data_IF_248455579892
#
_entry.id   IF_248455579892
#
_cell.length_a   1.000
_cell.length_b   1.000
_cell.length_c   1.000
_cell.angle_alpha   90.00
_cell.angle_beta   90.00
_cell.angle_gamma   90.00
#
_symmetry.space_group_name_H-M   'P 1'
#
loop_
_entity.id
_entity.type
_entity.pdbx_description
1 polymer ?
#
# COMPACT_ATOMS: atom_id res chain seq x y z
N UNK A 1 15.25 -19.66 10.57
CA UNK A 1 14.84 -19.54 11.54
C UNK A 1 15.53 -19.01 12.71
N UNK A 2 16.45 -19.38 12.98
CA UNK A 2 17.57 -18.77 13.96
C UNK A 2 18.04 -17.14 14.04
N UNK A 3 18.01 -17.06 12.32
CA UNK A 3 18.86 -15.75 12.11
C UNK A 3 17.61 -14.70 12.16
N UNK A 4 16.06 -15.51 11.84
CA UNK A 4 14.72 -14.62 12.12
C UNK A 4 14.59 -14.02 13.17
N UNK A 5 15.12 -15.20 14.65
CA UNK A 5 14.76 -15.08 16.21
C UNK A 5 16.12 -13.66 16.48
N UNK A 6 17.23 -14.06 15.83
CA UNK A 6 18.42 -13.34 16.22
C UNK A 6 18.17 -12.03 16.13
N UNK A 7 17.65 -11.50 14.83
CA UNK A 7 17.48 -10.09 14.26
C UNK A 7 16.30 -9.40 15.10
N UNK A 8 14.97 -10.13 15.42
CA UNK A 8 13.70 -9.71 16.11
C UNK A 8 14.39 -9.43 17.35
N UNK A 9 15.19 -10.28 18.20
CA UNK A 9 15.65 -10.18 19.57
C UNK A 9 16.02 -8.30 19.73
N UNK A 10 16.65 -7.81 18.25
CA UNK A 10 17.46 -6.18 18.38
C UNK A 10 16.20 -5.25 18.08
N UNK A 11 15.01 -5.56 17.68
CA UNK A 11 13.99 -4.47 17.07
C UNK A 11 13.05 -4.33 18.51
N UNK A 12 13.36 -2.75 19.14
CA UNK A 12 12.61 -2.34 19.75
C UNK A 12 11.49 -2.59 20.15
N UNK A 13 10.30 -3.04 19.36
CA UNK A 13 9.26 -3.82 19.36
C UNK A 13 9.01 -4.73 19.79
N UNK A 14 9.89 -5.91 20.56
CA UNK A 14 10.24 -7.40 20.75
C UNK A 14 9.23 -7.95 19.80
N UNK A 15 8.85 -7.83 19.30
CA UNK A 15 8.10 -8.42 18.34
C UNK A 15 8.13 -9.25 17.05
N UNK A 16 8.77 -10.16 16.75
CA UNK A 16 8.97 -10.89 15.26
C UNK A 16 7.11 -11.05 14.43
N UNK A 17 7.50 -9.14 13.33
CA UNK A 17 5.92 -10.09 12.44
C UNK A 17 6.62 -10.36 11.45
N UNK A 18 5.99 -11.33 10.78
CA UNK A 18 5.82 -11.78 9.86
C UNK A 18 4.75 -11.99 8.82
N UNK A 19 4.64 -11.39 7.99
CA UNK A 19 3.64 -10.48 6.96
C UNK A 19 4.25 -11.71 5.81
N UNK A 20 2.96 -12.23 5.26
CA UNK A 20 3.36 -12.60 3.81
C UNK A 20 2.39 -11.85 2.38
N UNK A 21 3.27 -11.65 1.65
CA UNK A 21 3.06 -10.91 0.64
C UNK A 21 1.41 -11.23 0.15
N UNK A 22 1.20 -12.44 0.54
CA UNK A 22 -0.12 -12.92 -0.03
C UNK A 22 -1.72 -12.43 0.86
N UNK A 23 -0.85 -11.79 1.72
CA UNK A 23 -2.25 -11.21 2.76
C UNK A 23 -2.57 -12.20 3.51
N UNK A 24 -2.12 -13.45 3.61
CA UNK A 24 -2.45 -14.53 4.69
C UNK A 24 -1.63 -14.59 5.96
N UNK A 25 -1.46 -14.96 7.08
CA UNK A 25 -1.39 -14.95 8.07
C UNK A 25 -0.93 -16.39 8.22
N UNK A 26 0.89 -16.19 8.17
CA UNK A 26 1.43 -18.03 8.09
C UNK A 26 1.08 -18.80 6.84
N UNK A 27 1.05 -18.27 6.15
CA UNK A 27 0.94 -18.42 4.86
C UNK A 27 1.77 -19.77 4.59
N UNK A 28 1.58 -21.03 4.07
CA UNK A 28 3.00 -22.18 4.16
C UNK A 28 3.40 -22.04 3.23
N UNK A 29 3.11 -21.18 1.87
CA UNK A 29 3.71 -21.49 0.76
C UNK A 29 5.12 -20.55 0.49
N UNK A 30 5.96 -20.63 0.45
CA UNK A 30 7.47 -20.62 0.69
C UNK A 30 7.94 -19.59 -0.86
N UNK A 31 7.15 -19.70 -1.50
CA UNK A 31 7.18 -19.04 -3.18
C UNK A 31 6.68 -17.37 -2.70
N UNK A 32 6.15 -17.35 -1.79
CA UNK A 32 5.56 -16.14 -1.95
C UNK A 32 5.82 -15.20 -0.23
N UNK A 33 6.53 -16.30 0.35
CA UNK A 33 7.11 -15.51 2.31
C UNK A 33 8.60 -15.58 1.89
N UNK A 34 9.04 -14.61 1.95
CA UNK A 34 10.55 -14.17 2.32
C UNK A 34 10.36 -13.72 3.66
N UNK A 35 10.82 -14.60 4.66
CA UNK A 35 11.34 -14.28 6.10
C UNK A 35 12.58 -13.17 5.92
N UNK A 36 11.41 -12.06 5.85
CA UNK A 36 12.35 -10.30 5.46
C UNK A 36 11.84 -9.82 6.96
N UNK A 37 12.91 -8.80 7.51
CA UNK A 37 12.61 -8.01 8.80
C UNK A 37 11.81 -7.03 8.44
N UNK A 38 10.48 -6.99 8.90
CA UNK A 38 9.75 -5.31 8.66
C UNK A 38 9.48 -4.50 9.43
N UNK A 39 9.49 -3.42 8.86
CA UNK A 39 9.96 -1.83 10.01
C UNK A 39 8.39 -1.45 10.62
N UNK A 40 8.31 -1.49 11.98
CA UNK A 40 7.12 -0.81 12.14
C UNK A 40 6.83 0.27 12.13
N UNK A 41 5.73 1.09 11.82
CA UNK A 41 5.44 2.68 11.28
C UNK A 41 4.37 3.19 12.48
N UNK A 42 4.83 3.53 12.92
CA UNK A 42 3.91 4.35 14.50
C UNK A 42 3.31 5.37 14.45
N UNK A 43 3.51 6.64 12.73
CA UNK A 43 3.49 7.39 12.90
C UNK A 43 3.86 8.17 11.60
N UNK A 44 2.93 9.49 11.35
CA UNK A 44 3.05 9.55 9.95
C UNK A 44 4.35 9.89 8.96
N UNK A 45 4.85 10.79 10.40
CA UNK A 45 6.63 11.33 10.41
C UNK A 45 7.27 9.91 9.77
N UNK A 46 6.94 8.31 10.80
CA UNK A 46 8.01 7.17 10.30
C UNK A 46 7.57 7.18 9.21
N UNK A 47 5.97 6.71 8.35
CA UNK A 47 5.46 6.61 7.03
C UNK A 47 6.44 7.29 5.97
N UNK A 48 6.59 9.21 6.46
CA UNK A 48 7.11 9.65 5.27
C UNK A 48 8.64 9.55 5.33
N UNK A 49 9.56 8.72 6.71
CA UNK A 49 10.85 8.89 6.50
C UNK A 49 11.30 7.35 5.89
N UNK A 50 10.48 6.54 5.30
CA UNK A 50 10.69 4.96 5.14
C UNK A 50 11.59 5.30 3.28
N UNK A 51 12.32 4.63 3.64
CA UNK A 51 13.18 4.35 2.26
C UNK A 51 13.00 3.23 1.51
N UNK A 52 12.59 3.59 -0.15
CA UNK A 52 12.32 1.95 -1.01
C UNK A 52 13.46 1.34 -0.79
N UNK A 53 13.53 0.11 -1.49
CA UNK A 53 15.47 -0.43 -1.62
C UNK A 53 15.18 0.51 -3.26
N UNK A 54 16.51 -0.48 -3.69
CA UNK A 54 16.86 -0.01 -5.28
C UNK A 54 16.41 -0.86 -6.30
N UNK A 55 15.85 -1.73 -6.14
CA UNK A 55 15.17 -2.98 -7.04
C UNK A 55 14.81 -3.62 -6.21
N UNK A 56 13.54 -4.25 -7.06
CA UNK A 56 12.54 -5.26 -6.66
C UNK A 56 13.09 -6.46 -5.71
N UNK A 57 14.66 -7.16 -5.94
CA UNK A 57 15.46 -8.07 -5.16
C UNK A 57 15.71 -7.32 -3.41
N UNK A 58 16.03 -5.92 -3.80
CA UNK A 58 16.21 -5.07 -2.44
C UNK A 58 15.05 -4.55 -2.06
N UNK A 59 13.91 -4.99 -2.20
CA UNK A 59 12.45 -4.59 -1.23
C UNK A 59 12.82 -4.11 -0.23
N UNK A 60 12.48 -3.28 0.60
CA UNK A 60 11.88 -2.80 1.82
C UNK A 60 10.60 -3.17 2.31
N UNK A 61 11.01 -3.36 3.70
CA UNK A 61 9.48 -4.35 4.19
C UNK A 61 8.68 -3.34 5.35
N UNK A 62 7.61 -3.03 5.42
CA UNK A 62 6.82 -2.19 6.78
C UNK A 62 5.91 -2.50 7.06
N UNK A 63 5.50 -2.32 8.07
CA UNK A 63 3.99 -2.73 8.59
C UNK A 63 3.21 -1.41 9.27
N UNK A 64 2.13 -1.19 9.50
CA UNK A 64 1.73 -0.42 10.37
C UNK A 64 1.00 -1.05 11.53
N UNK A 65 1.59 -0.02 12.56
CA UNK A 65 0.84 -0.30 14.21
C UNK A 65 -0.22 0.05 14.47
N UNK A 66 -0.68 1.40 13.75
CA UNK A 66 -2.14 1.85 14.07
C UNK A 66 -2.01 2.74 12.82
N UNK A 67 -3.55 3.48 13.08
CA UNK A 67 -3.95 4.24 11.99
C UNK A 67 -3.34 5.46 11.82
N UNK A 68 -2.91 5.65 10.56
CA UNK A 68 -2.21 7.09 10.02
C UNK A 68 -3.24 7.88 9.18
N UNK A 69 -2.97 9.07 10.04
CA UNK A 69 -3.58 10.05 9.60
C UNK A 69 -2.92 11.02 9.00
N UNK A 70 -3.34 11.10 7.47
CA UNK A 70 -2.11 12.77 6.21
C UNK A 70 -2.80 13.29 6.14
N UNK A 71 -2.02 14.76 7.00
CA UNK A 71 -3.00 16.19 7.21
C UNK A 71 -2.47 17.08 6.44
N UNK A 72 -1.27 16.75 5.40
CA UNK A 72 -1.12 18.14 4.55
C UNK A 72 -0.84 17.60 3.03
N UNK A 73 -0.21 16.44 3.08
CA UNK A 73 -0.09 16.01 1.17
C UNK A 73 0.52 14.47 1.61
N UNK A 74 0.00 14.18 -0.04
CA UNK A 74 -0.07 12.83 -0.10
C UNK A 74 1.25 11.89 0.59
N UNK A 75 1.31 10.89 1.09
CA UNK A 75 2.56 9.67 0.87
C UNK A 75 2.90 9.96 -0.21
N UNK A 76 3.86 9.66 -0.47
CA UNK A 76 4.98 9.80 -1.70
C UNK A 76 6.00 8.45 -1.54
N UNK A 77 5.78 7.48 -1.79
CA UNK A 77 6.54 6.09 -1.56
C UNK A 77 7.56 6.32 -2.45
N UNK A 78 8.76 6.60 -2.72
CA UNK A 78 9.67 6.07 -4.02
C UNK A 78 10.69 4.57 -3.98
N UNK A 79 11.50 4.44 -4.99
CA UNK A 79 11.52 2.61 -4.84
C UNK A 79 10.70 1.55 -4.45
N UNK A 80 11.20 0.33 -4.27
CA UNK A 80 10.88 -0.48 -4.20
C UNK A 80 10.24 -0.89 -2.69
N UNK A 81 9.47 -0.53 -2.06
CA UNK A 81 8.32 -0.76 -0.78
C UNK A 81 7.72 -1.97 -1.10
N UNK A 82 7.45 -2.94 0.12
CA UNK A 82 6.25 -2.90 0.54
C UNK A 82 5.83 -2.51 1.83
N UNK A 83 4.45 -2.54 2.29
CA UNK A 83 3.78 -1.97 3.23
C UNK A 83 2.78 -3.11 3.40
N UNK A 84 2.65 -3.50 4.67
CA UNK A 84 1.54 -4.27 5.43
C UNK A 84 0.22 -3.08 6.23
N UNK A 85 -0.74 -3.17 5.63
CA UNK A 85 -1.27 -2.41 6.52
C UNK A 85 -1.96 -3.12 8.17
N UNK A 86 -1.87 -4.23 8.12
CA UNK A 86 -2.19 -5.06 9.38
C UNK A 86 -3.47 -4.59 10.23
N UNK A 87 -4.39 -4.79 9.41
CA UNK A 87 -5.56 -4.37 9.83
C UNK A 87 -5.75 -2.65 10.32
N UNK A 88 -4.90 -1.85 9.91
CA UNK A 88 -4.96 -0.60 9.93
C UNK A 88 -4.91 0.28 8.57
N UNK A 89 -5.47 1.55 8.74
CA UNK A 89 -5.82 2.38 7.75
C UNK A 89 -4.56 3.34 7.43
N UNK A 90 -4.58 4.32 6.28
CA UNK A 90 -4.08 5.21 6.06
C UNK A 90 -5.11 6.22 5.17
N UNK A 91 -5.02 7.11 6.03
CA UNK A 91 -6.64 8.29 5.68
C UNK A 91 -5.99 9.35 5.55
N UNK A 92 -6.42 10.05 4.26
CA UNK A 92 -6.36 11.47 3.83
C UNK A 92 -6.87 12.71 4.61
N UNK A 93 -6.71 13.55 5.16
CA UNK A 93 -6.97 14.45 5.84
C UNK A 93 -7.42 16.09 4.72
N UNK A 94 -7.60 15.95 4.21
CA UNK A 94 -7.90 17.14 2.75
C UNK A 94 -7.77 16.87 1.27
N UNK A 95 -7.58 17.60 1.12
CA UNK A 95 -7.96 17.84 -0.19
C UNK A 95 -6.75 17.00 -1.21
N UNK A 96 -6.33 15.95 -1.16
CA UNK A 96 -5.11 15.01 -1.80
C UNK A 96 -4.75 14.34 -1.85
N UNK A 97 -4.66 13.23 -3.21
CA UNK A 97 -4.58 11.85 -3.44
C UNK A 97 -3.64 10.93 -1.99
N UNK A 98 -4.51 10.21 -1.31
CA UNK A 98 -4.12 9.83 -0.36
C UNK A 98 -2.43 9.05 -0.41
N UNK A 99 -2.52 8.13 -1.20
CA UNK A 99 -1.10 7.80 -1.83
C UNK A 99 -0.50 8.17 -3.43
N UNK A 100 0.40 8.57 -3.46
CA UNK A 100 1.24 9.12 -4.97
C UNK A 100 2.53 8.38 -4.98
N UNK A 101 2.26 7.58 -5.69
CA UNK A 101 3.46 6.34 -5.70
C UNK A 101 4.46 6.70 -6.83
N UNK A 102 5.87 7.41 -6.86
CA UNK A 102 7.23 7.45 -7.58
C UNK A 102 7.13 9.17 -7.88
N UNK A 103 8.07 9.45 -8.47
CA UNK A 103 8.54 10.76 -9.15
C UNK A 103 7.99 11.42 -10.35
N UNK A 104 7.95 9.94 -11.20
CA UNK A 104 8.01 10.10 -12.49
C UNK A 104 9.13 9.70 -13.56
N UNK A 105 10.11 9.57 -13.11
CA UNK A 105 11.90 9.35 -13.64
C UNK A 105 12.71 8.01 -13.29
N UNK A 106 12.09 6.99 -12.43
CA UNK A 106 12.64 5.79 -12.16
C UNK A 106 11.53 5.15 -11.89
N UNK A 107 11.47 3.72 -11.66
CA UNK A 107 10.37 2.57 -11.78
C UNK A 107 10.76 2.61 -9.81
N UNK A 108 9.45 3.18 -9.38
CA UNK A 108 8.85 2.96 -8.50
C UNK A 108 8.04 1.90 -7.78
N UNK A 109 7.69 1.33 -7.05
CA UNK A 109 7.06 -0.14 -6.88
C UNK A 109 6.57 -0.20 -5.56
N UNK A 110 5.19 0.15 -5.01
CA UNK A 110 4.58 0.19 -4.05
C UNK A 110 3.69 -1.54 -3.98
N UNK A 111 4.15 -2.48 -3.06
CA UNK A 111 3.31 -4.19 -3.31
C UNK A 111 2.62 -3.44 -1.73
N UNK A 112 1.24 -3.69 -1.63
CA UNK A 112 0.24 -3.64 -0.44
C UNK A 112 0.02 -4.86 0.02
N UNK A 113 -0.42 -5.00 0.94
CA UNK A 113 -0.93 -6.28 1.94
C UNK A 113 -1.49 -6.06 3.33
N UNK A 114 -2.12 -6.97 3.40
CA UNK A 114 -2.75 -6.75 4.86
C UNK A 114 -3.03 -8.22 5.43
N UNK A 115 -1.91 -8.37 6.20
CA UNK A 115 -2.02 -9.80 7.49
C UNK A 115 -2.94 -10.08 8.13
N UNK A 116 -3.74 -8.55 8.55
CA UNK A 116 -4.83 -9.12 10.26
C UNK A 116 -5.90 -8.60 9.46
N UNK A 117 -6.03 -8.54 8.04
CA UNK A 117 -7.66 -8.33 7.56
C UNK A 117 -8.63 -9.53 7.30
N UNK A 118 -9.09 -9.73 8.79
CA UNK A 118 -10.10 -10.62 8.39
C UNK A 118 -11.61 -10.27 9.45
N UNK A 119 -12.71 -10.44 8.98
CA UNK A 119 -13.77 -9.64 9.35
C UNK A 119 -13.66 -7.71 8.78
N UNK A 120 -14.08 -7.29 9.98
CA UNK A 120 -14.76 -5.48 9.96
C UNK A 120 -13.17 -4.71 10.41
N UNK A 121 -12.60 -5.43 10.57
CA UNK A 121 -10.48 -5.22 10.62
C UNK A 121 -10.10 -5.36 9.33
N UNK A 122 -10.30 -4.69 8.18
CA UNK A 122 -9.77 -4.95 7.20
C UNK A 122 -8.80 -3.37 7.29
N UNK A 123 -7.72 -3.48 6.95
CA UNK A 123 -6.45 -2.08 6.89
C UNK A 123 -7.37 -1.69 5.21
N UNK A 124 -7.57 -0.16 5.39
CA UNK A 124 -7.88 1.01 4.05
C UNK A 124 -6.55 1.75 3.87
N UNK A 125 -6.80 2.52 2.55
CA UNK A 125 -6.44 3.31 1.98
C UNK A 125 -7.87 4.34 1.78
N UNK A 126 -7.91 5.45 2.37
CA UNK A 126 -9.23 6.79 2.44
C UNK A 126 -8.95 7.50 2.40
N UNK A 127 -10.03 8.34 2.42
CA UNK A 127 -9.86 9.71 2.84
C UNK A 127 -11.22 10.17 4.18
N UNK A 128 -11.05 11.30 4.96
CA UNK A 128 -11.82 11.67 5.52
C UNK A 128 -13.36 11.88 4.97
N UNK A 129 -14.45 11.80 5.21
CA UNK A 129 -15.27 11.93 4.89
C UNK A 129 -15.72 13.80 4.42
N UNK A 130 -16.23 13.80 3.35
CA UNK A 130 -15.77 14.94 2.30
C UNK A 130 -14.86 15.22 1.67
N UNK A 131 -14.05 14.88 2.35
CA UNK A 131 -12.09 15.21 1.70
C UNK A 131 -11.90 14.77 0.34
N UNK A 132 -11.72 15.16 -1.13
CA UNK A 132 -11.19 15.15 -2.01
C UNK A 132 -10.19 14.62 -2.19
N UNK A 133 -9.57 13.57 -3.05
CA UNK A 133 -8.30 12.91 -3.96
C UNK A 133 -8.79 11.26 -4.13
N UNK A 134 -7.83 10.77 -4.92
CA UNK A 134 -7.90 9.64 -5.46
C UNK A 134 -6.84 8.85 -4.05
N UNK A 135 -7.31 7.53 -4.08
CA UNK A 135 -6.99 6.71 -3.14
C UNK A 135 -5.54 6.17 -3.61
N UNK A 136 -5.22 5.68 -4.50
CA UNK A 136 -4.02 5.51 -4.89
C UNK A 136 -3.71 6.33 -6.57
N UNK A 137 -2.34 7.41 -6.54
CA UNK A 137 -2.60 7.86 -7.96
C UNK A 137 -0.88 7.22 -8.48
N UNK A 138 -1.16 6.51 -9.64
CA UNK A 138 0.70 6.16 -9.90
C UNK A 138 1.20 6.73 -11.19
N UNK A 139 2.07 7.52 -10.69
CA UNK A 139 2.81 8.03 -11.95
C UNK A 139 3.34 7.34 -12.86
N UNK A 140 4.10 7.91 -13.88
CA UNK A 140 4.57 7.22 -15.06
C UNK A 140 5.64 6.58 -14.37
N UNK A 141 5.97 5.20 -14.77
CA UNK A 141 6.98 4.17 -14.85
C UNK A 141 7.34 3.52 -13.53
N UNK A 142 5.58 4.08 -12.93
CA UNK A 142 5.66 3.20 -11.15
C UNK A 142 4.48 2.03 -11.21
N UNK A 143 4.35 1.01 -10.42
CA UNK A 143 4.00 0.15 -10.18
C UNK A 143 3.13 -0.02 -9.03
N UNK A 144 2.12 -0.71 -8.80
CA UNK A 144 1.20 -0.92 -7.62
C UNK A 144 1.15 -2.51 -7.56
N UNK A 145 0.76 -3.60 -6.45
CA UNK A 145 0.78 -4.69 -6.48
C UNK A 145 -0.16 -4.65 -5.29
N UNK A 146 -1.36 -5.01 -5.24
CA UNK A 146 -2.26 -5.08 -4.18
C UNK A 146 -2.42 -6.84 -3.94
N UNK A 147 -2.05 -7.10 -2.72
CA UNK A 147 -1.99 -8.74 -2.36
C UNK A 147 -3.87 -8.50 -1.33
N UNK A 148 -3.58 -7.96 -0.63
CA UNK A 148 -5.37 -7.91 0.56
C UNK A 148 -4.93 -6.36 1.08
N UNK A 149 -6.48 -6.14 1.61
CA UNK A 149 -6.78 -4.32 1.92
C UNK A 149 -7.60 -3.84 1.06
N UNK A 150 -8.13 -2.56 1.67
CA UNK A 150 -9.19 -2.03 0.71
C UNK A 150 -8.86 -0.78 0.47
N UNK A 151 -9.13 -0.36 -1.05
CA UNK A 151 -8.99 0.92 -0.97
C UNK A 151 -10.80 1.70 -1.42
N UNK A 152 -10.59 2.16 -0.56
CA UNK A 152 -12.39 2.75 -0.51
C UNK A 152 -12.50 3.77 -0.12
N UNK A 153 -13.42 4.56 -0.27
CA UNK A 153 -13.97 5.72 0.36
C UNK A 153 -13.34 6.80 -0.24
N UNK A 154 -13.07 6.82 -1.45
CA UNK A 154 -11.84 8.04 -1.74
C UNK A 154 -12.70 8.59 -3.07
N UNK A 155 -13.19 9.91 -3.55
CA UNK A 155 -13.61 10.79 -3.75
C UNK A 155 -13.06 12.00 -5.04
N UNK A 156 -13.10 12.18 -6.04
CA UNK A 156 -12.52 13.07 -6.93
C UNK A 156 -13.37 13.35 -8.15
N UNK A 157 -13.14 14.61 -8.40
CA UNK A 157 -13.79 15.04 -9.28
C UNK A 157 -12.63 15.12 -10.54
N UNK A 158 -11.97 13.89 -10.54
CA UNK A 158 -11.10 14.02 -11.73
C UNK A 158 -11.22 12.45 -12.49
N UNK A 159 -9.85 11.36 -12.22
CA UNK A 159 -10.44 10.42 -13.41
C UNK A 159 -9.56 9.43 -12.02
N UNK A 160 -9.96 7.92 -12.00
CA UNK A 160 -10.13 6.72 -11.33
C UNK A 160 -9.71 7.22 -9.59
N UNK A 161 -10.82 7.06 -8.69
CA UNK A 161 -11.30 7.74 -7.50
C UNK A 161 -10.26 6.48 -6.21
N UNK A 162 -10.27 5.07 -6.69
CA UNK A 162 -9.87 4.29 -6.39
C UNK A 162 -8.32 4.70 -6.52
N UNK A 163 -7.88 4.18 -8.21
CA UNK A 163 -6.88 3.61 -8.66
C UNK A 163 -6.35 5.10 -9.83
N UNK A 164 -5.85 5.65 -10.22
CA UNK A 164 -5.13 6.15 -11.26
C UNK A 164 -4.26 6.13 -11.88
N UNK A 165 -3.71 5.45 -12.86
CA UNK A 165 -2.44 5.60 -13.75
C UNK A 165 -2.17 6.33 -14.62
N UNK A 166 -1.16 6.80 -14.63
CA UNK A 166 -0.35 7.76 -15.87
C UNK A 166 0.55 6.91 -16.63
N UNK A 167 0.71 6.49 -17.15
CA UNK A 167 1.73 5.26 -17.77
C UNK A 167 2.47 5.11 -17.18
N UNK A 168 1.76 3.68 -16.14
CA UNK A 168 1.85 2.90 -14.91
C UNK A 168 1.45 1.25 -15.27
N UNK A 169 1.48 0.57 -14.35
CA UNK A 169 1.05 -0.79 -13.94
C UNK A 169 0.52 -0.87 -12.70
N UNK A 170 -0.47 -1.39 -12.84
CA UNK A 170 -1.33 -1.94 -11.89
C UNK A 170 -1.58 -3.78 -11.90
N UNK A 171 -1.14 -4.42 -10.95
CA UNK A 171 -1.95 -5.44 -10.28
C UNK A 171 -2.55 -5.67 -9.15
N UNK A 172 -3.72 -6.35 -9.08
CA UNK A 172 -4.52 -6.66 -8.88
C UNK A 172 -4.31 -8.01 -8.28
N UNK A 173 -4.03 -8.76 -7.26
CA UNK A 173 -3.51 -10.10 -6.67
C UNK A 173 -4.85 -10.71 -5.66
N UNK A 174 -5.57 -9.18 -4.87
CA UNK A 174 -6.51 -9.84 -3.92
C UNK A 174 -6.73 -8.40 -3.29
N UNK A 175 -7.57 -8.35 -2.38
CA UNK A 175 -8.28 -7.12 -1.78
C UNK A 175 -9.17 -6.14 -2.31
N UNK A 176 -9.48 -5.20 -2.13
CA UNK A 176 -10.97 -4.32 -3.10
C UNK A 176 -10.77 -3.27 -3.24
N UNK A 177 -11.53 -2.89 -4.24
CA UNK A 177 -11.92 -1.27 -4.29
C UNK A 177 -13.01 -1.31 -4.39
N UNK A 178 -13.91 -0.62 -3.30
CA UNK A 178 -14.55 -0.17 -3.22
C UNK A 178 -14.93 0.83 -2.98
N UNK A 179 -16.27 1.47 -3.23
CA UNK A 179 -17.75 3.01 -3.05
C UNK A 179 -16.59 4.13 -3.05
N UNK A 180 -15.44 4.04 -4.05
CA UNK A 180 -14.91 4.88 -4.45
C UNK A 180 -15.67 6.13 -5.58
N UNK A 181 -15.32 7.18 -5.41
CA UNK A 181 -16.20 7.83 -6.51
C UNK A 181 -15.16 8.68 -7.67
N UNK A 182 -15.98 9.13 -8.84
CA UNK A 182 -14.59 10.13 -9.24
C UNK A 182 -15.53 10.53 -10.88
N UNK A 183 -15.19 11.51 -11.85
CA UNK A 183 -16.14 11.78 -13.10
C UNK A 183 -15.97 10.65 -13.86
N UNK A 184 -14.22 9.68 -14.24
CA UNK A 184 -14.68 8.69 -14.94
C UNK A 184 -13.54 7.91 -14.36
N UNK A 185 -14.38 6.18 -14.11
CA UNK A 185 -13.55 5.06 -13.18
C UNK A 185 -13.66 5.45 -11.78
N UNK A 186 -14.32 5.56 -10.82
CA UNK A 186 -14.99 5.21 -9.92
C UNK A 186 -13.84 4.57 -8.96
N UNK A 187 -14.00 3.52 -9.44
CA UNK A 187 -12.79 2.25 -9.14
C UNK A 187 -11.16 2.73 -9.92
N UNK A 188 -11.34 2.33 -10.77
CA UNK A 188 -9.88 2.33 -11.36
C UNK A 188 -9.85 2.99 -13.13
N UNK A 189 -8.96 3.95 -13.20
CA UNK A 189 -8.53 4.58 -14.43
C UNK A 189 -7.65 5.15 -14.61
N UNK A 190 -6.84 5.21 -15.91
CA UNK A 190 -5.48 4.66 -16.22
C UNK A 190 -6.03 5.69 -17.90
N UNK A 191 -4.29 6.17 -18.12
CA UNK A 191 -3.75 6.72 -19.26
C UNK A 191 -2.42 5.94 -19.50
N UNK A 192 -2.90 5.40 -20.92
CA UNK A 192 -1.32 4.21 -21.65
C UNK A 192 -0.96 3.77 -20.90
N UNK A 193 -2.08 3.04 -20.12
CA UNK A 193 -1.56 2.35 -18.95
C UNK A 193 -1.69 0.73 -19.07
N UNK A 194 -1.42 -0.10 -18.07
CA UNK A 194 -1.69 -1.55 -18.09
C UNK A 194 -2.00 -2.19 -16.84
N UNK A 195 -2.99 -2.86 -16.45
CA UNK A 195 -3.40 -3.40 -15.68
C UNK A 195 -3.67 -4.84 -16.01
N UNK A 196 -3.78 -5.74 -14.80
CA UNK A 196 -3.87 -6.88 -14.44
C UNK A 196 -4.40 -7.05 -12.98
N UNK A 197 -6.09 -7.66 -13.40
CA UNK A 197 -7.06 -8.52 -12.50
C UNK A 197 -6.77 -10.03 -12.10
N UNK A 198 -5.93 -10.71 -11.30
CA UNK A 198 -5.95 -12.12 -10.89
C UNK A 198 -6.86 -12.57 -9.63
N UNK A 199 -7.31 -11.53 -8.87
CA UNK A 199 -7.89 -11.83 -8.02
C UNK A 199 -8.87 -10.46 -7.37
N UNK A 200 -9.82 -10.37 -6.53
CA UNK A 200 -9.79 -9.42 -5.58
C UNK A 200 -10.98 -9.12 -6.15
N UNK A 201 -11.57 -8.51 -5.25
CA UNK A 201 -13.53 -8.21 -5.51
C UNK A 201 -13.80 -6.41 -5.75
#
# INVERSE_FOLDING_TARGET
YKYALDNAVNFSSGELHVHGLCGTANCTESKNHKNVLWTAIRTEEDLRNIKGGSSSSHRQYYYLTTNIALNNTSWNPTGYISLCLNGYSITANGNFDTITVGEGKDTDSLTLCDCNGSGNNTGEITHVDGMKGRGVYLKPFSDLSLYSGNITGNNTDDHGGGVYLDGSFFYMYGGSITDNSANNGGGVAGRVSNYKVNGGY
#
